data_IF_784790391576
#
_entry.id   IF_784790391576
#
_cell.length_a   1.000
_cell.length_b   1.000
_cell.length_c   1.000
_cell.angle_alpha   90.00
_cell.angle_beta   90.00
_cell.angle_gamma   90.00
#
_symmetry.space_group_name_H-M   'P 1'
#
loop_
_entity.id
_entity.type
_entity.pdbx_description
1 polymer ?
#
# COMPACT_ATOMS: atom_id res chain seq x y z
N UNK A 1 -16.31 0.72 -7.35
CA UNK A 1 -14.66 0.94 -7.31
C UNK A 1 -14.18 0.44 -6.47
N UNK A 2 -12.85 -0.38 -6.38
CA UNK A 2 -11.98 -1.31 -5.68
C UNK A 2 -10.99 -0.09 -4.91
N UNK A 3 -10.54 -0.14 -3.74
CA UNK A 3 -9.87 0.85 -2.80
C UNK A 3 -8.53 -0.39 -2.44
N UNK A 4 -7.75 0.20 -3.46
CA UNK A 4 -6.13 -1.32 -2.92
C UNK A 4 -5.22 -1.00 -2.23
N UNK A 5 -6.01 0.38 -1.03
CA UNK A 5 -4.89 0.77 -0.22
C UNK A 5 -5.43 1.46 1.24
N UNK A 6 -6.12 0.82 1.88
CA UNK A 6 -6.92 0.66 3.29
C UNK A 6 -6.21 0.34 4.56
N UNK A 7 -6.06 1.08 5.52
CA UNK A 7 -5.61 0.40 6.87
C UNK A 7 -6.85 0.10 8.11
N UNK A 8 -6.79 -0.62 8.36
CA UNK A 8 -8.14 -1.12 9.63
C UNK A 8 -7.40 -1.32 10.51
N UNK A 9 -7.44 -1.46 11.75
CA UNK A 9 -6.69 -1.78 13.12
C UNK A 9 -7.97 -2.52 13.76
N UNK A 10 -7.84 -3.16 14.79
CA UNK A 10 -8.17 -4.36 15.60
C UNK A 10 -8.57 -3.07 16.92
N UNK A 11 -10.22 -3.27 17.47
CA UNK A 11 -10.61 -2.24 18.38
C UNK A 11 -9.74 -2.19 19.42
N UNK A 12 -9.28 -2.33 20.08
CA UNK A 12 -8.56 -2.37 21.16
C UNK A 12 -7.04 -1.74 21.13
N UNK A 13 -6.46 -1.64 19.52
CA UNK A 13 -5.53 -0.57 19.05
C UNK A 13 -6.20 0.48 18.82
N UNK A 14 -7.35 0.71 18.53
CA UNK A 14 -8.33 2.20 18.29
C UNK A 14 -8.35 2.59 19.62
N UNK A 15 -8.76 2.07 20.43
CA UNK A 15 -9.29 2.54 21.55
C UNK A 15 -8.02 3.05 22.71
N UNK A 16 -7.10 2.35 22.32
CA UNK A 16 -5.65 2.11 23.49
C UNK A 16 -4.55 2.15 22.48
N UNK A 17 -4.60 3.47 21.66
CA UNK A 17 -3.24 3.29 21.15
C UNK A 17 -1.66 3.75 21.76
N UNK A 18 -1.73 4.33 22.43
CA UNK A 18 -0.99 4.80 23.99
C UNK A 18 -0.31 3.74 24.41
N UNK A 19 -0.89 2.50 24.36
CA UNK A 19 -0.21 1.32 25.09
C UNK A 19 0.85 0.90 24.28
N UNK A 20 0.90 0.92 22.75
CA UNK A 20 1.50 0.78 21.83
C UNK A 20 2.75 1.75 21.70
N UNK A 21 2.84 2.52 22.34
CA UNK A 21 3.76 3.51 21.75
C UNK A 21 5.57 3.53 22.26
N UNK A 22 5.24 2.73 23.36
CA UNK A 22 6.50 2.34 23.96
C UNK A 22 7.66 1.34 23.32
N UNK A 23 6.83 0.32 23.03
CA UNK A 23 7.61 -0.76 21.96
C UNK A 23 7.52 -0.82 20.70
N UNK A 24 7.07 0.36 19.48
CA UNK A 24 6.60 0.61 18.32
C UNK A 24 6.52 2.02 18.00
N UNK A 25 7.89 2.40 18.44
CA UNK A 25 8.29 3.87 17.60
C UNK A 25 7.48 4.39 16.50
N UNK A 26 7.96 3.64 15.15
CA UNK A 26 7.09 4.02 13.86
C UNK A 26 5.78 4.19 14.27
N UNK A 27 5.00 3.32 15.05
CA UNK A 27 4.03 3.40 15.51
C UNK A 27 3.45 5.05 15.89
N UNK A 28 3.93 5.04 17.09
CA UNK A 28 4.39 6.10 18.12
C UNK A 28 4.30 7.33 17.70
N UNK A 29 5.17 7.53 16.03
CA UNK A 29 5.30 8.69 15.38
C UNK A 29 4.36 8.83 14.66
N UNK A 30 3.47 7.86 13.81
CA UNK A 30 2.63 7.94 13.07
C UNK A 30 1.10 8.37 13.66
N UNK A 31 1.17 7.70 14.85
CA UNK A 31 -0.07 7.92 15.31
C UNK A 31 -0.42 8.73 17.05
N UNK A 32 0.67 9.61 17.40
CA UNK A 32 0.85 10.26 18.94
C UNK A 32 -0.49 11.35 18.07
N UNK A 33 -0.50 11.77 17.10
CA UNK A 33 -0.89 12.88 17.20
C UNK A 33 -2.55 12.72 17.28
N UNK A 34 -2.56 13.76 18.16
CA UNK A 34 -4.63 13.21 18.46
C UNK A 34 -5.53 13.59 17.10
N UNK A 35 -5.01 14.00 15.84
CA UNK A 35 -5.67 14.28 14.17
C UNK A 35 -5.88 12.64 13.91
N UNK A 36 -4.64 12.29 14.07
CA UNK A 36 -4.37 10.93 13.01
C UNK A 36 -5.45 9.74 14.05
N UNK A 37 -5.66 9.02 12.63
CA UNK A 37 -6.71 8.41 12.81
C UNK A 37 -6.75 7.27 12.54
N UNK A 38 -7.00 6.17 13.56
CA UNK A 38 -7.58 4.88 13.48
C UNK A 38 -8.67 4.47 13.06
N UNK A 39 -8.78 3.52 12.22
CA UNK A 39 -10.38 2.96 12.26
C UNK A 39 -10.42 1.19 11.77
N UNK A 40 -11.85 0.85 12.33
CA UNK A 40 -11.66 -0.89 12.20
C UNK A 40 -12.40 -0.80 11.09
N UNK A 41 -12.33 -2.60 10.68
CA UNK A 41 -13.16 -2.59 9.24
C UNK A 41 -14.67 -2.34 9.40
N UNK A 42 -15.56 -2.09 10.89
CA UNK A 42 -16.89 -1.52 10.56
C UNK A 42 -17.39 -0.33 9.91
N UNK A 43 -16.13 0.52 10.79
CA UNK A 43 -15.33 2.02 10.55
C UNK A 43 -15.16 1.71 9.06
N UNK A 44 -14.66 1.16 8.34
CA UNK A 44 -14.87 0.92 6.55
C UNK A 44 -15.93 0.70 6.21
N UNK A 45 -16.45 0.25 6.36
CA UNK A 45 -17.67 -0.54 6.13
C UNK A 45 -18.88 0.52 5.10
N UNK A 46 -19.36 1.55 6.25
CA UNK A 46 -20.13 2.71 6.07
C UNK A 46 -19.44 3.64 4.97
N UNK A 47 -18.65 4.45 5.08
CA UNK A 47 -17.59 5.05 4.41
C UNK A 47 -17.62 4.30 2.55
N UNK A 48 -17.25 2.85 2.65
CA UNK A 48 -17.60 2.29 1.26
C UNK A 48 -18.79 2.32 0.29
N UNK A 49 -19.78 2.43 1.64
CA UNK A 49 -21.48 2.36 0.57
C UNK A 49 -21.36 3.46 0.09
N UNK A 50 -21.35 4.56 1.44
CA UNK A 50 -21.44 6.21 0.99
C UNK A 50 -21.04 6.84 -0.53
N UNK A 51 -19.24 5.90 -0.83
CA UNK A 51 -18.58 6.41 -2.08
C UNK A 51 -18.53 5.44 -2.87
N UNK A 52 -19.68 4.83 -2.90
CA UNK A 52 -19.54 3.33 -3.94
C UNK A 52 -18.35 2.57 -3.96
N UNK A 53 -17.46 2.30 -3.06
CA UNK A 53 -16.29 1.38 -2.78
C UNK A 53 -16.98 -0.14 -2.97
N UNK A 54 -16.85 -0.80 -3.62
CA UNK A 54 -17.33 -2.20 -3.47
C UNK A 54 -16.11 -3.22 -2.72
N UNK A 55 -15.45 -3.20 -3.12
CA UNK A 55 -14.48 -3.47 -2.37
C UNK A 55 -13.21 -2.72 -1.62
N UNK A 56 -12.69 -3.29 -1.04
CA UNK A 56 -11.29 -2.72 -0.72
C UNK A 56 -9.97 -3.90 0.14
N UNK A 57 -8.94 -3.19 -0.28
CA UNK A 57 -7.76 -3.92 0.03
C UNK A 57 -7.42 -3.70 1.65
N UNK A 58 -7.56 -4.39 2.47
CA UNK A 58 -7.80 -4.05 3.99
C UNK A 58 -5.78 -4.52 4.48
N UNK A 59 -5.22 -3.51 5.10
CA UNK A 59 -3.88 -4.04 5.83
C UNK A 59 -3.63 -3.59 7.40
N UNK A 60 -2.88 -3.78 7.81
CA UNK A 60 -2.33 -3.36 9.35
C UNK A 60 -1.37 -2.63 9.38
N UNK A 61 -0.10 -2.77 9.86
CA UNK A 61 0.70 -1.57 10.30
C UNK A 61 1.90 -2.96 10.23
N UNK A 62 3.10 -2.05 10.18
CA UNK A 62 4.74 -3.15 10.31
C UNK A 62 4.99 -2.72 11.36
N UNK A 63 4.26 -3.54 12.48
CA UNK A 63 4.86 -3.89 13.64
C UNK A 63 6.09 -4.00 13.73
N UNK A 64 7.44 -4.13 15.23
CA UNK A 64 8.45 -4.15 15.47
C UNK A 64 8.30 -5.81 15.96
N UNK A 65 7.04 -5.59 16.69
CA UNK A 65 7.14 -7.37 17.72
C UNK A 65 6.25 -7.93 17.04
N UNK A 66 6.80 -9.49 16.39
CA UNK A 66 6.18 -10.22 15.98
C UNK A 66 4.79 -10.88 16.74
N UNK A 67 4.51 -10.89 17.91
CA UNK A 67 3.42 -10.93 18.55
C UNK A 67 2.23 -9.82 17.96
N UNK A 68 2.18 -8.56 18.12
CA UNK A 68 1.67 -7.52 17.86
C UNK A 68 1.17 -7.60 16.53
N UNK A 69 2.24 -7.95 15.53
CA UNK A 69 2.07 -8.44 13.83
C UNK A 69 0.95 -9.41 13.65
N UNK A 70 1.42 -10.93 14.55
CA UNK A 70 0.41 -11.81 14.10
C UNK A 70 -0.96 -11.75 14.80
N UNK A 71 -1.05 -10.97 15.80
CA UNK A 71 -2.08 -10.16 16.31
C UNK A 71 -3.08 -9.56 14.84
N UNK A 72 -2.40 -8.53 14.85
CA UNK A 72 -3.34 -7.56 13.69
C UNK A 72 -3.85 -8.86 12.65
N UNK A 73 -2.58 -9.12 11.75
CA UNK A 73 -3.27 -9.86 10.51
C UNK A 73 -3.87 -10.89 11.14
N UNK A 74 -4.11 -11.01 12.35
CA UNK A 74 -5.62 -12.37 12.66
C UNK A 74 -6.28 -11.46 12.54
N UNK A 75 -6.75 -10.38 13.06
CA UNK A 75 -7.74 -9.27 12.89
C UNK A 75 -8.41 -9.25 10.81
N UNK A 76 -7.15 -8.66 10.30
CA UNK A 76 -7.23 -8.84 8.63
C UNK A 76 -8.00 -9.82 8.69
N UNK A 77 -7.72 -11.35 8.96
CA UNK A 77 -7.80 -12.73 8.09
C UNK A 77 -9.48 -12.76 8.60
N UNK A 78 -9.57 -12.21 9.85
CA UNK A 78 -10.87 -12.22 10.80
C UNK A 78 -12.01 -11.32 9.77
N UNK A 79 -11.48 -10.02 9.36
CA UNK A 79 -12.45 -9.07 9.03
C UNK A 79 -12.87 -9.70 7.55
N UNK A 80 -11.69 -9.85 7.01
CA UNK A 80 -12.37 -11.03 5.60
C UNK A 80 -12.93 -11.78 5.75
N UNK A 81 -12.67 -12.99 6.28
CA UNK A 81 -13.73 -13.60 6.27
C UNK A 81 -15.24 -13.22 6.54
N UNK A 82 -15.15 -12.56 7.30
CA UNK A 82 -16.59 -11.47 8.36
C UNK A 82 -17.37 -10.96 7.18
N UNK A 83 -16.50 -10.39 6.25
CA UNK A 83 -17.12 -9.25 5.01
C UNK A 83 -16.59 -10.07 3.64
N UNK A 84 -16.55 -10.83 3.38
CA UNK A 84 -15.73 -11.88 2.79
C UNK A 84 -15.93 -10.90 0.97
N UNK A 85 -17.40 -10.15 0.68
CA UNK A 85 -17.65 -9.33 -0.68
C UNK A 85 -17.14 -8.08 -0.34
N UNK A 86 -16.18 -8.07 0.55
CA UNK A 86 -16.25 -6.17 0.82
C UNK A 86 -14.69 -6.25 1.15
N UNK A 87 -14.36 -6.80 1.86
CA UNK A 87 -12.67 -6.68 2.49
C UNK A 87 -11.57 -8.15 1.86
N UNK A 88 -10.73 -7.63 0.95
CA UNK A 88 -9.56 -8.11 0.78
C UNK A 88 -7.93 -8.30 2.06
N UNK A 89 -8.01 -9.27 2.38
CA UNK A 89 -6.83 -9.11 3.19
C UNK A 89 -5.04 -9.26 2.35
N UNK A 90 -4.67 -8.37 2.80
CA UNK A 90 -3.24 -8.43 2.54
C UNK A 90 -2.57 -8.58 4.07
N UNK A 91 -1.34 -9.34 3.77
CA UNK A 91 -0.80 -9.63 5.43
C UNK A 91 0.39 -8.59 5.94
N UNK A 92 0.31 -7.64 6.60
CA UNK A 92 1.45 -6.88 7.12
C UNK A 92 2.24 -7.07 7.93
N UNK A 93 3.64 -6.87 7.55
CA UNK A 93 4.96 -7.27 8.29
C UNK A 93 5.94 -6.35 8.24
N UNK A 94 6.50 -6.48 9.33
CA UNK A 94 7.85 -5.83 9.52
C UNK A 94 8.70 -6.97 8.61
N UNK A 95 9.28 -6.98 7.80
CA UNK A 95 10.45 -7.13 7.04
C UNK A 95 11.83 -7.88 7.85
N UNK A 96 12.15 -6.89 8.52
CA UNK A 96 13.25 -7.31 9.11
C UNK A 96 12.92 -7.70 10.84
N UNK A 97 11.97 -8.38 10.76
CA UNK A 97 11.72 -9.36 12.07
C UNK A 97 12.22 -10.44 11.31
N UNK A 98 12.48 -11.04 12.23
CA UNK A 98 12.94 -13.03 12.24
C UNK A 98 11.79 -14.07 11.53
N UNK A 99 10.74 -13.34 12.62
CA UNK A 99 9.69 -14.62 12.45
C UNK A 99 8.27 -13.70 10.93
N UNK A 100 9.44 -12.74 10.25
CA UNK A 100 8.00 -12.18 9.42
C UNK A 100 7.68 -13.23 8.13
N UNK A 101 8.78 -13.86 7.35
CA UNK A 101 8.47 -14.98 6.46
C UNK A 101 7.41 -15.96 6.44
N UNK A 102 7.93 -16.30 7.32
CA UNK A 102 6.61 -17.50 8.24
C UNK A 102 5.25 -17.02 8.58
N UNK A 103 5.24 -15.63 9.21
CA UNK A 103 3.93 -14.75 9.18
C UNK A 103 3.66 -14.74 8.32
N UNK A 104 4.29 -13.98 6.80
CA UNK A 104 3.79 -14.24 5.11
C UNK A 104 3.09 -15.59 5.01
N UNK A 105 4.07 -16.64 5.12
CA UNK A 105 3.29 -17.56 4.37
C UNK A 105 1.95 -18.61 5.29
N UNK A 106 1.88 -18.15 6.69
CA UNK A 106 0.94 -18.53 7.57
C UNK A 106 -0.39 -17.48 7.04
N UNK A 107 -0.29 -16.13 6.99
CA UNK A 107 -1.18 -15.49 6.13
C UNK A 107 -1.81 -16.02 4.61
N UNK A 108 -1.15 -15.89 3.72
CA UNK A 108 -1.08 -16.30 2.04
C UNK A 108 -1.59 -17.49 2.26
N UNK A 109 -1.34 -18.54 3.17
CA UNK A 109 -1.98 -19.85 3.32
C UNK A 109 -3.47 -20.05 4.31
N UNK A 110 -4.05 -19.11 5.07
CA UNK A 110 -5.31 -18.50 5.70
C UNK A 110 -6.11 -17.70 4.60
N UNK A 111 -5.61 -17.04 3.01
CA UNK A 111 -6.41 -16.97 2.05
C UNK A 111 -6.00 -15.30 1.86
N UNK A 112 -5.12 -14.45 2.94
CA UNK A 112 -4.58 -13.61 2.04
C UNK A 112 -4.39 -13.42 0.37
N UNK A 113 -4.87 -12.07 0.08
CA UNK A 113 -4.56 -11.72 -1.91
C UNK A 113 -3.45 -11.10 -2.01
N UNK A 114 -2.59 -10.90 -0.88
CA UNK A 114 -0.90 -9.68 -1.16
C UNK A 114 -0.41 -9.68 -0.06
N UNK A 115 1.06 -8.96 0.29
CA UNK A 115 1.43 -8.74 1.13
C UNK A 115 1.87 -7.40 1.06
N UNK A 116 1.42 -6.63 2.10
CA UNK A 116 1.70 -5.17 2.44
C UNK A 116 0.97 -4.05 3.19
N UNK A 117 0.80 -2.96 3.81
CA UNK A 117 1.65 -2.22 3.27
C UNK A 117 2.78 -2.75 3.91
N UNK A 118 4.10 -2.90 3.44
CA UNK A 118 5.32 -3.02 3.73
C UNK A 118 6.26 -1.59 3.67
N UNK A 119 6.79 -0.90 4.98
CA UNK A 119 7.17 0.29 5.34
C UNK A 119 8.37 0.22 5.79
N UNK A 120 9.59 0.79 5.37
CA UNK A 120 10.96 0.98 6.04
C UNK A 120 10.84 2.67 6.80
N UNK A 121 10.31 2.91 7.91
CA UNK A 121 10.11 4.48 8.08
C UNK A 121 11.49 5.01 8.50
N UNK A 122 12.37 4.40 9.40
CA UNK A 122 13.57 4.57 9.69
C UNK A 122 14.79 3.57 9.13
N UNK A 123 14.99 2.96 8.37
CA UNK A 123 16.22 2.14 7.70
C UNK A 123 16.15 2.82 6.47
N UNK A 124 15.46 3.26 5.87
CA UNK A 124 15.40 3.24 4.26
C UNK A 124 15.32 1.47 3.43
N UNK A 125 15.91 2.01 2.52
CA UNK A 125 16.06 0.61 1.33
C UNK A 125 16.91 -0.05 1.31
N UNK A 126 18.33 -0.20 2.01
CA UNK A 126 19.32 -0.42 2.08
C UNK A 126 19.78 -1.73 1.54
N UNK A 127 21.03 -2.15 1.41
CA UNK A 127 21.12 -3.73 0.99
C UNK A 127 20.74 -4.77 2.32
N UNK A 128 20.73 -4.72 3.87
CA UNK A 128 19.99 -5.24 4.55
C UNK A 128 18.49 -5.65 4.62
N UNK A 129 17.62 -4.38 3.93
CA UNK A 129 16.26 -4.57 3.84
C UNK A 129 16.07 -5.81 2.42
N UNK A 130 16.76 -5.48 1.37
CA UNK A 130 16.95 -6.18 0.27
C UNK A 130 17.05 -7.91 0.63
N UNK A 131 17.73 -8.26 1.43
CA UNK A 131 18.50 -9.08 1.98
C UNK A 131 16.61 -9.92 3.36
N UNK A 132 16.50 -8.94 3.66
CA UNK A 132 15.10 -9.25 4.34
C UNK A 132 14.10 -9.53 3.66
N UNK A 133 13.54 -8.99 2.61
CA UNK A 133 12.45 -8.80 1.77
C UNK A 133 12.77 -9.82 0.80
N UNK A 134 14.23 -10.76 0.64
CA UNK A 134 13.97 -11.92 -0.44
C UNK A 134 13.13 -13.43 -0.02
N UNK A 135 12.77 -13.72 1.11
CA UNK A 135 12.14 -14.89 1.49
C UNK A 135 10.66 -14.31 1.25
N UNK A 136 10.35 -12.80 1.67
CA UNK A 136 8.90 -12.71 1.47
C UNK A 136 8.55 -12.66 -0.35
N UNK A 137 9.48 -12.20 -0.93
CA UNK A 137 9.13 -11.76 -2.40
C UNK A 137 9.08 -13.60 -2.80
N UNK A 138 9.54 -14.26 -3.12
CA UNK A 138 9.90 -15.73 -3.22
C UNK A 138 8.57 -16.07 -2.88
N UNK A 139 7.67 -15.50 -1.77
CA UNK A 139 6.66 -16.13 -0.78
C UNK A 139 5.17 -15.65 -2.39
N UNK A 140 5.45 -14.20 -2.48
CA UNK A 140 4.54 -13.57 -3.12
C UNK A 140 4.55 -13.92 -4.36
N UNK A 141 5.65 -14.44 -4.94
CA UNK A 141 6.08 -14.96 -6.50
C UNK A 141 5.11 -16.26 -5.95
N UNK A 142 5.62 -17.22 -5.58
CA UNK A 142 5.24 -18.62 -5.44
C UNK A 142 3.23 -18.33 -5.19
N UNK A 143 2.99 -17.71 -4.70
CA UNK A 143 1.76 -17.85 -4.54
C UNK A 143 0.92 -16.64 -5.47
N UNK A 144 2.10 -16.07 -6.07
CA UNK A 144 1.15 -15.48 -7.72
C UNK A 144 0.55 -13.98 -7.00
N UNK A 145 0.70 -13.49 -5.84
CA UNK A 145 0.15 -12.46 -5.11
C UNK A 145 0.91 -11.10 -5.37
N UNK A 146 0.65 -9.98 -5.54
CA UNK A 146 1.40 -8.68 -4.85
C UNK A 146 1.81 -8.28 -3.69
N UNK A 147 3.12 -7.65 -3.71
CA UNK A 147 4.08 -7.02 -2.86
C UNK A 147 3.47 -5.50 -2.54
N UNK A 148 2.79 -5.32 -1.73
CA UNK A 148 2.69 -3.42 -1.67
C UNK A 148 3.53 -2.93 -0.47
N UNK A 149 4.09 -1.97 -0.94
CA UNK A 149 5.25 -1.44 -0.49
C UNK A 149 5.24 0.29 -0.60
N UNK A 150 5.16 0.61 1.17
CA UNK A 150 5.15 2.21 1.26
C UNK A 150 6.32 2.52 0.39
N UNK A 151 6.19 4.04 -0.30
CA UNK A 151 6.79 4.97 -0.58
C UNK A 151 6.72 6.36 -0.27
N UNK A 152 7.67 7.24 -0.47
CA UNK A 152 7.19 8.76 -0.61
C UNK A 152 7.96 9.25 -1.64
N UNK A 153 7.93 10.73 -1.76
CA UNK A 153 8.54 11.48 -2.26
C UNK A 153 9.93 12.09 -1.83
N UNK A 154 10.85 12.17 -2.61
CA UNK A 154 12.42 12.58 -1.83
C UNK A 154 12.54 14.07 -1.68
N UNK A 155 11.75 14.92 -1.83
CA UNK A 155 11.80 16.45 -1.74
C UNK A 155 10.57 16.46 -0.47
N UNK A 156 10.78 17.78 -0.35
CA UNK A 156 9.87 18.92 0.11
C UNK A 156 10.11 18.36 1.47
N UNK A 157 9.15 18.80 2.30
CA UNK A 157 9.35 18.98 4.04
C UNK A 157 8.83 17.67 4.29
N UNK A 158 9.73 17.58 5.54
CA UNK A 158 9.08 15.99 6.54
C UNK A 158 7.84 16.10 7.44
N UNK A 159 7.74 14.64 7.42
CA UNK A 159 6.24 14.53 7.76
C UNK A 159 5.85 13.25 8.78
N UNK A 160 4.81 12.93 9.77
CA UNK A 160 5.00 11.77 9.84
C UNK A 160 4.62 11.13 9.21
N UNK A 161 5.19 9.72 8.86
CA UNK A 161 5.35 8.81 7.70
C UNK A 161 6.52 8.75 6.52
N UNK A 162 7.31 9.62 5.84
CA UNK A 162 8.01 9.98 5.48
C UNK A 162 9.11 8.94 6.29
N UNK A 163 9.53 8.02 5.30
CA UNK A 163 10.62 7.78 5.05
C UNK A 163 11.85 8.43 4.73
N UNK A 164 13.28 7.61 4.97
CA UNK A 164 14.47 8.02 4.21
C UNK A 164 15.04 7.52 2.92
N UNK A 165 13.98 7.14 2.31
CA UNK A 165 14.34 6.40 1.24
C UNK A 165 14.81 7.20 0.08
N UNK A 166 15.34 6.60 -1.63
CA UNK A 166 15.86 7.25 -2.10
C UNK A 166 15.44 6.48 -3.58
N UNK A 167 15.22 7.09 -4.50
CA UNK A 167 14.76 6.78 -5.65
C UNK A 167 15.49 5.48 -6.33
N UNK A 168 16.99 5.51 -6.53
CA UNK A 168 17.94 4.75 -6.96
C UNK A 168 17.90 3.92 -5.56
N UNK A 169 17.72 3.65 -4.38
CA UNK A 169 17.63 2.41 -3.87
C UNK A 169 16.07 1.84 -4.12
N UNK A 170 15.29 2.25 -4.51
CA UNK A 170 13.53 1.94 -4.51
C UNK A 170 13.80 1.11 -6.11
N UNK A 171 14.77 1.35 -6.99
CA UNK A 171 15.16 1.32 -8.17
C UNK A 171 15.99 0.08 -7.87
N UNK A 172 16.66 -0.15 -7.21
CA UNK A 172 17.39 -1.07 -7.17
C UNK A 172 16.91 -2.37 -6.37
N UNK A 173 15.87 -2.43 -5.63
CA UNK A 173 15.22 -3.03 -5.05
C UNK A 173 14.21 -4.37 -5.98
N UNK A 174 14.05 -3.06 -6.82
CA UNK A 174 12.93 -3.73 -8.18
C UNK A 174 13.50 -4.32 -9.21
N UNK A 175 14.99 -4.05 -9.40
CA UNK A 175 16.14 -4.79 -10.25
C UNK A 175 16.64 -6.33 -9.14
N UNK A 176 16.32 -6.37 -8.26
CA UNK A 176 16.93 -7.76 -7.56
C UNK A 176 15.68 -8.70 -7.45
N UNK A 177 14.24 -7.83 -7.77
CA UNK A 177 13.14 -9.01 -8.08
C UNK A 177 12.05 -8.67 -9.10
N UNK A 178 13.07 -9.34 -10.18
CA UNK A 178 12.17 -9.11 -11.47
C UNK A 178 10.92 -9.06 -11.62
N UNK A 179 11.08 -10.66 -11.20
CA UNK A 179 9.43 -11.06 -11.66
C UNK A 179 8.12 -11.09 -10.62
N UNK A 180 8.54 -10.37 -9.59
CA UNK A 180 8.06 -9.53 -8.28
C UNK A 180 6.74 -9.05 -8.70
N UNK A 181 5.38 -8.94 -8.73
CA UNK A 181 4.32 -7.99 -8.80
C UNK A 181 4.50 -7.38 -7.39
N UNK A 182 5.13 -6.19 -7.56
CA UNK A 182 5.31 -4.66 -6.68
C UNK A 182 4.17 -3.49 -7.27
N UNK A 183 3.24 -3.14 -5.66
CA UNK A 183 2.26 -2.39 -5.94
C UNK A 183 3.39 -0.79 -5.36
N UNK A 184 3.23 -0.24 -6.04
CA UNK A 184 4.43 0.94 -5.03
C UNK A 184 3.54 2.17 -4.84
N UNK A 185 3.23 2.28 -3.55
CA UNK A 185 1.97 3.15 -2.94
C UNK A 185 2.70 4.91 -2.91
N UNK A 186 1.33 5.67 -3.25
CA UNK A 186 1.98 7.16 -2.99
C UNK A 186 2.58 7.52 -4.23
N UNK A 187 2.33 7.11 -5.99
CA UNK A 187 3.13 6.77 -7.00
C UNK A 187 4.33 6.99 -7.09
N UNK A 188 4.59 5.84 -6.29
CA UNK A 188 6.42 5.50 -6.01
C UNK A 188 7.31 6.61 -5.82
N UNK A 189 7.04 7.48 -5.10
CA UNK A 189 7.51 8.74 -4.64
C UNK A 189 8.24 9.49 -6.04
N UNK A 190 7.33 9.30 -6.93
CA UNK A 190 7.53 9.95 -8.48
C UNK A 190 8.52 9.06 -9.51
N UNK A 191 8.87 7.65 -9.33
CA UNK A 191 9.80 6.80 -9.71
C UNK A 191 9.64 6.53 -11.18
N UNK A 192 8.10 6.89 -11.37
CA UNK A 192 7.28 6.28 -13.15
C UNK A 192 7.97 7.68 -14.04
N UNK A 193 7.99 8.85 -12.73
CA UNK A 193 8.84 9.56 -14.06
C UNK A 193 9.96 9.10 -14.95
N UNK A 194 10.80 8.49 -14.52
CA UNK A 194 11.99 7.64 -15.29
C UNK A 194 11.40 6.95 -16.24
N UNK A 195 10.74 6.40 -16.41
CA UNK A 195 9.57 5.88 -17.73
C UNK A 195 10.14 6.58 -19.04
N UNK A 196 9.94 7.76 -19.07
CA UNK A 196 10.74 8.25 -20.17
C UNK A 196 12.32 8.80 -20.88
N UNK A 197 12.82 8.10 -19.84
CA UNK A 197 14.59 7.67 -19.85
C UNK A 197 14.32 6.15 -21.26
N UNK A 198 15.53 6.14 -21.89
CA UNK A 198 15.58 4.97 -23.04
C UNK A 198 15.44 3.56 -22.87
N UNK A 199 14.34 3.13 -22.61
CA UNK A 199 14.41 1.33 -22.73
C UNK A 199 14.77 1.21 -21.40
N UNK A 200 15.23 0.54 -20.89
CA UNK A 200 15.81 -0.02 -19.44
C UNK A 200 14.82 0.28 -18.50
N UNK A 201 14.40 1.74 -18.18
CA UNK A 201 13.42 1.59 -17.12
C UNK A 201 12.33 1.26 -17.09
N UNK A 202 11.62 1.04 -18.37
CA UNK A 202 10.66 0.95 -18.50
C UNK A 202 10.47 -0.82 -18.24
N UNK A 203 11.67 -1.18 -18.63
CA UNK A 203 11.86 -2.93 -18.85
C UNK A 203 11.81 -3.32 -17.13
N UNK A 204 12.12 -2.75 -16.48
CA UNK A 204 12.88 -2.87 -14.92
C UNK A 204 11.17 -2.45 -14.62
N UNK A 205 10.40 -1.56 -14.50
CA UNK A 205 9.00 -1.18 -13.73
C UNK A 205 8.19 -1.98 -15.15
N UNK A 206 8.58 -3.23 -15.37
CA UNK A 206 7.46 -3.83 -16.71
C UNK A 206 6.20 -4.55 -15.34
N UNK A 207 6.32 -5.24 -14.41
CA UNK A 207 5.72 -6.16 -13.32
C UNK A 207 5.20 -4.94 -11.90
N UNK A 208 5.70 -3.58 -12.28
CA UNK A 208 5.30 -2.64 -11.06
C UNK A 208 4.29 -1.88 -11.37
N UNK A 209 2.99 -1.57 -10.41
CA UNK A 209 2.14 -0.74 -10.46
C UNK A 209 2.24 0.26 -9.18
N UNK A 210 1.69 1.58 -9.90
CA UNK A 210 1.39 2.45 -8.60
C UNK A 210 0.05 2.89 -8.26
N UNK A 211 0.12 3.27 -6.88
CA UNK A 211 -1.05 3.66 -6.30
C UNK A 211 -1.86 5.15 -5.98
N UNK A 212 -2.51 6.14 -5.94
CA UNK A 212 -2.82 6.93 -5.76
C UNK A 212 -2.93 7.36 -4.30
N UNK A 213 -2.74 6.66 -3.94
CA UNK A 213 -2.88 6.73 -1.89
C UNK A 213 -2.29 8.40 -1.54
N UNK A 214 -2.92 9.13 -1.00
CA UNK A 214 -2.49 10.05 -0.37
C UNK A 214 -2.65 11.59 -1.25
N UNK A 215 -2.53 10.81 -2.36
CA UNK A 215 -1.96 11.75 -3.99
C UNK A 215 -2.59 13.04 -3.67
N UNK A 216 -4.07 13.96 -2.79
CA UNK A 216 -4.87 14.89 -2.81
C UNK A 216 -3.67 15.69 -1.47
N UNK A 217 -2.96 15.18 -1.24
CA UNK A 217 -1.99 16.01 -0.03
C UNK A 217 0.02 15.88 -0.95
N UNK A 218 -0.08 14.85 -1.79
CA UNK A 218 1.47 14.96 -1.99
C UNK A 218 1.48 15.71 -3.67
N UNK A 219 0.31 15.65 -4.34
CA UNK A 219 0.41 16.28 -6.59
C UNK A 219 -0.84 16.99 -6.69
N UNK A 220 -0.43 18.04 -7.41
CA UNK A 220 -1.68 18.93 -8.11
C UNK A 220 -2.23 17.55 -9.09
N UNK A 221 -3.73 17.65 -9.34
CA UNK A 221 -4.59 16.87 -9.76
C UNK A 221 -3.48 16.83 -11.85
N UNK A 222 -2.93 17.46 -12.31
CA UNK A 222 -2.50 17.35 -13.14
C UNK A 222 -1.34 15.84 -13.37
N UNK A 223 -0.90 15.42 -11.99
CA UNK A 223 -0.32 14.43 -11.73
C UNK A 223 -1.38 12.90 -12.76
N UNK A 224 -2.42 12.89 -12.84
CA UNK A 224 -3.36 11.57 -12.97
C UNK A 224 -2.92 11.65 -14.49
N UNK A 225 -3.16 12.97 -14.84
CA UNK A 225 -2.90 13.04 -16.82
C UNK A 225 -1.58 12.23 -16.58
N UNK A 226 -0.87 13.00 -16.52
CA UNK A 226 0.91 12.93 -16.84
C UNK A 226 1.34 11.40 -16.42
N UNK A 227 0.67 10.53 -15.68
CA UNK A 227 0.79 9.23 -14.90
C UNK A 227 0.58 8.38 -16.19
N UNK A 228 -0.62 8.76 -16.40
CA UNK A 228 -1.51 8.00 -17.44
C UNK A 228 -0.61 8.48 -19.14
N UNK A 229 -0.17 9.56 -19.02
CA UNK A 229 0.34 10.11 -20.82
C UNK A 229 1.84 9.15 -20.60
N UNK A 230 2.64 8.83 -19.43
CA UNK A 230 3.66 8.01 -19.11
C UNK A 230 4.02 6.69 -19.15
N UNK A 231 3.12 6.15 -18.33
CA UNK A 231 2.90 4.44 -17.96
C UNK A 231 1.69 3.96 -18.96
N UNK A 232 0.49 4.64 -19.12
CA UNK A 232 -0.84 4.04 -19.56
C UNK A 232 -1.44 3.82 -18.37
N UNK A 233 -2.68 4.04 -18.13
CA UNK A 233 -3.91 4.19 -17.31
C UNK A 233 -3.64 2.28 -16.50
N UNK A 234 -2.97 1.70 -17.23
CA UNK A 234 -2.92 -0.05 -16.94
C UNK A 234 -2.40 -0.39 -15.88
N UNK A 235 -1.50 0.41 -15.49
CA UNK A 235 -0.35 1.00 -14.30
C UNK A 235 -0.77 1.60 -12.91
N UNK A 236 -1.52 2.30 -12.90
CA UNK A 236 -2.36 2.76 -11.86
C UNK A 236 -3.75 2.15 -11.46
N UNK A 237 -3.41 2.40 -9.91
CA UNK A 237 -4.14 1.84 -8.90
C UNK A 237 -5.34 2.54 -8.34
N UNK A 238 -5.95 2.81 -7.73
CA UNK A 238 -6.94 3.78 -7.08
C UNK A 238 -6.65 3.01 -5.68
N UNK A 239 -5.97 3.81 -4.33
CA UNK A 239 -6.10 3.75 -3.14
C UNK A 239 -5.97 5.02 -2.55
N UNK A 240 -6.81 5.16 -1.26
CA UNK A 240 -7.27 6.10 -0.73
C UNK A 240 -6.68 6.36 0.39
N UNK A 241 -6.16 5.50 0.95
CA UNK A 241 -5.05 5.58 2.35
C UNK A 241 -5.91 5.58 3.28
N UNK A 242 -7.41 5.36 3.20
CA UNK A 242 -8.10 5.40 4.29
C UNK A 242 -7.63 5.18 5.77
N UNK A 243 -7.78 5.29 6.71
CA UNK A 243 -8.89 6.34 7.05
C UNK A 243 -8.40 8.36 7.01
N UNK A 244 -7.09 8.12 5.93
CA UNK A 244 -6.77 9.58 5.92
C UNK A 244 -7.71 9.96 4.62
N UNK A 245 -7.76 9.86 4.39
CA UNK A 245 -8.60 10.52 2.89
C UNK A 245 -10.11 9.98 2.39
N UNK A 246 -11.33 11.02 1.78
CA UNK A 246 -12.36 9.88 1.63
C UNK A 246 -12.24 9.85 -0.14
N UNK A 247 -12.66 8.74 -0.55
CA UNK A 247 -12.49 8.28 -1.77
C UNK A 247 -13.05 8.79 -2.78
N UNK A 248 -13.93 9.85 -2.60
CA UNK A 248 -14.85 10.96 -3.32
C UNK A 248 -13.39 12.40 -3.87
N UNK A 249 -12.86 12.74 -3.03
CA UNK A 249 -11.76 13.49 -3.39
C UNK A 249 -10.81 13.28 -4.10
N UNK A 250 -10.60 11.97 -4.52
CA UNK A 250 -9.63 11.44 -5.54
C UNK A 250 -10.55 11.63 -6.96
N UNK A 251 -11.66 10.97 -7.08
CA UNK A 251 -12.46 10.86 -8.11
C UNK A 251 -13.12 12.43 -8.39
N UNK A 252 -13.20 13.69 -7.97
CA UNK A 252 -12.27 15.55 -8.02
C UNK A 252 -11.85 15.65 -8.80
N UNK A 253 -10.53 15.21 -8.06
CA UNK A 253 -9.14 15.36 -8.72
C UNK A 253 -8.37 14.47 -9.94
N UNK A 254 -9.52 13.43 -10.44
CA UNK A 254 -8.97 12.62 -11.38
C UNK A 254 -10.00 13.64 -12.49
N UNK A 255 -10.81 14.24 -12.27
CA UNK A 255 -11.52 14.94 -13.22
C UNK A 255 -11.09 15.51 -13.82
N UNK A 256 -10.68 16.64 -12.84
CA UNK A 256 -9.85 18.21 -12.68
C UNK A 256 -8.77 17.69 -13.63
N UNK A 257 -7.71 16.79 -13.28
CA UNK A 257 -6.65 16.15 -13.65
C UNK A 257 -7.09 15.79 -15.40
N UNK A 258 -8.05 15.82 -15.93
CA UNK A 258 -8.38 15.60 -17.24
C UNK A 258 -8.44 14.32 -17.57
N UNK A 259 -8.88 13.01 -16.47
CA UNK A 259 -8.80 11.82 -17.23
C UNK A 259 -10.37 11.54 -17.86
N UNK A 260 -10.39 10.87 -18.78
CA UNK A 260 -11.52 10.50 -19.49
C UNK A 260 -12.17 9.43 -18.97
N UNK A 261 -13.84 9.19 -18.75
CA UNK A 261 -14.19 8.04 -17.86
C UNK A 261 -13.91 6.96 -18.06
N UNK A 262 -13.14 6.54 -19.02
CA UNK A 262 -12.57 5.06 -19.39
C UNK A 262 -11.37 4.65 -18.68
N UNK A 263 -10.60 5.68 -18.39
CA UNK A 263 -9.26 5.91 -17.62
C UNK A 263 -9.56 5.49 -16.40
N UNK A 264 -10.40 6.61 -15.86
CA UNK A 264 -11.26 6.76 -14.54
C UNK A 264 -11.61 5.36 -13.95
N UNK A 265 -12.40 4.45 -14.72
CA UNK A 265 -13.04 3.33 -14.81
C UNK A 265 -11.63 1.95 -14.55
N UNK A 266 -10.76 2.48 -15.19
CA UNK A 266 -9.32 1.27 -15.19
C UNK A 266 -9.42 1.42 -14.01
N UNK A 267 -8.71 2.68 -13.60
CA UNK A 267 -7.70 3.57 -12.22
C UNK A 267 -8.91 2.57 -11.37
N UNK A 268 -9.59 2.77 -11.15
CA UNK A 268 -10.66 2.88 -10.03
C UNK A 268 -11.41 1.14 -9.67
N UNK A 269 -11.06 0.46 -10.73
CA UNK A 269 -11.70 -0.97 -10.95
C UNK A 269 -10.89 -1.89 -11.27
N UNK A 270 -11.04 -1.85 -12.87
CA UNK A 270 -10.42 -2.75 -13.50
C UNK A 270 -8.82 -3.28 -13.42
N UNK A 271 -8.14 -2.47 -13.37
CA UNK A 271 -6.81 -2.68 -12.70
C UNK A 271 -6.63 -3.53 -11.54
N UNK A 272 -7.50 -3.00 -10.83
CA UNK A 272 -7.20 -3.73 -9.11
C UNK A 272 -7.68 -4.99 -9.81
N UNK A 273 -9.27 -5.29 -10.29
CA UNK A 273 -9.77 -6.45 -10.20
C UNK A 273 -8.97 -7.24 -11.30
N UNK A 274 -8.12 -6.90 -12.21
CA UNK A 274 -7.46 -8.15 -13.02
C UNK A 274 -6.06 -8.87 -11.83
N UNK A 275 -5.28 -7.57 -11.06
CA UNK A 275 -3.98 -7.94 -10.82
C UNK A 275 -4.15 -9.00 -9.80
N UNK A 276 -5.78 -8.30 -8.84
CA UNK A 276 -6.07 -9.49 -7.67
C UNK A 276 -7.13 -10.74 -8.28
N UNK A 277 -7.11 -10.67 -9.84
CA UNK A 277 -8.15 -12.23 -10.48
C UNK A 277 -9.55 -12.01 -9.71
N UNK A 278 -9.91 -10.90 -9.40
CA UNK A 278 -11.33 -10.60 -8.98
C UNK A 278 -12.63 -11.22 -9.84
#
# INVERSE_FOLDING_TARGET
MIDIHTHIFPPEIVQRRQDFFADEPAFRWLYESPQARLATAEELLAPMEEEGVAQAVVFGFPWRRLATMRRHNDYILEAQHRYPRHLIGFACVNALESGAAGEVERCLAAGCRGVGELAFYQEGLGSDILTALAPIADLCQGYGVPLLLHTNEPVGHTYPGKSPMQLGDLYRLIQAFPDLIIILAHWGGGLFFYQLMKKEVADVLRHVYFDTAASPYLYRPEIYRLAVDIMGPTKILFGSDFPLLRPSRYLAEMAAGGLSPEQQRLITAENARQLLQL
#
